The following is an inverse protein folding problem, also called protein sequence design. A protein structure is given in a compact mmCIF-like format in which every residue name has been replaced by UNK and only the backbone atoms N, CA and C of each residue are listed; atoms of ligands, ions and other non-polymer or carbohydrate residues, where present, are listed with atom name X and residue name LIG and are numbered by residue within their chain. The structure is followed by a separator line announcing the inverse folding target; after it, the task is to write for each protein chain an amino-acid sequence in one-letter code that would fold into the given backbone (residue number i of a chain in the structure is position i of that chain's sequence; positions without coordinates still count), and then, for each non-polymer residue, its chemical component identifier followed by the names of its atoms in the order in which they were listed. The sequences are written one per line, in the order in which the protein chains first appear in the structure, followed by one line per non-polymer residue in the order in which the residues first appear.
data_IF_020545844842
#
_entry.id   IF_020545844842
#
_cell.length_a   1.000
_cell.length_b   1.000
_cell.length_c   1.000
_cell.angle_alpha   90.00
_cell.angle_beta   90.00
_cell.angle_gamma   90.00
#
_symmetry.space_group_name_H-M   'P 1'
#
loop_
_entity.id
_entity.type
_entity.pdbx_description
1 polymer ?
#
# COMPACT_ATOMS: atom_id res chain seq x y z
N UNK A 1 10.52 3.51 -9.71
CA UNK A 1 10.83 2.73 -11.20
C UNK A 1 10.27 4.07 -11.85
N UNK A 2 11.26 4.91 -12.51
CA UNK A 2 11.08 5.87 -13.17
C UNK A 2 10.86 5.25 -15.16
N UNK A 3 9.51 6.29 -15.24
CA UNK A 3 9.26 5.92 -16.78
C UNK A 3 10.37 6.58 -18.07
N UNK A 4 10.59 6.23 -18.82
CA UNK A 4 11.26 6.97 -19.79
C UNK A 4 11.04 8.14 -20.14
N UNK A 5 9.84 8.86 -19.95
CA UNK A 5 9.29 10.09 -19.79
C UNK A 5 9.48 11.09 -18.60
N UNK A 6 10.11 10.49 -17.47
CA UNK A 6 10.50 11.43 -16.23
C UNK A 6 9.33 11.26 -15.62
N UNK A 7 8.13 10.47 -15.52
CA UNK A 7 7.49 10.58 -14.84
C UNK A 7 7.73 9.39 -13.67
N UNK A 8 7.74 9.49 -12.44
CA UNK A 8 7.51 8.21 -11.51
C UNK A 8 5.83 7.83 -11.26
N UNK A 9 6.01 6.50 -11.44
CA UNK A 9 4.20 6.52 -10.96
C UNK A 9 3.50 7.33 -9.64
N UNK A 10 2.99 8.04 -10.20
CA UNK A 10 1.53 8.38 -9.27
C UNK A 10 1.72 9.60 -8.45
N UNK A 11 3.19 10.24 -8.35
CA UNK A 11 3.45 11.80 -7.33
C UNK A 11 4.25 12.45 -8.37
N UNK A 12 3.65 13.94 -8.58
CA UNK A 12 4.66 15.22 -8.41
C UNK A 12 6.04 14.99 -7.89
N UNK A 13 7.18 15.37 -8.44
CA UNK A 13 8.39 15.57 -7.38
C UNK A 13 8.50 16.47 -6.54
N UNK A 14 7.36 17.84 -6.54
CA UNK A 14 7.47 18.49 -5.61
C UNK A 14 6.50 18.13 -4.62
N UNK A 15 5.55 17.17 -4.30
CA UNK A 15 4.63 16.34 -3.49
C UNK A 15 5.45 15.35 -2.13
N UNK A 16 6.94 15.66 -2.89
CA UNK A 16 8.04 14.53 -1.85
C UNK A 16 8.84 15.75 -1.08
N UNK A 17 7.98 16.16 -0.36
CA UNK A 17 8.20 16.66 1.17
C UNK A 17 8.99 16.27 1.95
N UNK A 18 10.04 15.69 2.46
CA UNK A 18 10.57 14.95 3.19
C UNK A 18 10.13 15.00 4.73
N UNK A 19 9.56 13.92 5.00
CA UNK A 19 8.30 13.71 6.20
C UNK A 19 9.55 13.43 7.42
N UNK A 20 9.44 14.11 7.91
CA UNK A 20 10.60 14.77 9.71
C UNK A 20 10.26 12.75 10.24
N UNK A 21 11.45 12.33 10.75
CA UNK A 21 11.65 10.71 11.01
C UNK A 21 10.85 10.25 12.18
N UNK A 22 9.91 9.32 11.61
CA UNK A 22 8.83 9.04 12.50
C UNK A 22 9.21 8.32 13.15
N UNK A 23 8.96 8.16 14.91
CA UNK A 23 9.65 7.29 15.72
C UNK A 23 8.85 5.90 15.55
N UNK A 24 10.04 4.99 15.31
CA UNK A 24 9.77 3.53 15.11
C UNK A 24 9.34 2.94 15.90
N UNK A 25 8.29 2.67 15.52
CA UNK A 25 7.44 2.33 16.45
C UNK A 25 7.17 0.75 15.74
N UNK A 26 7.63 -0.97 15.93
CA UNK A 26 6.97 -1.32 15.36
C UNK A 26 5.33 -1.98 15.22
N UNK A 27 4.95 -1.42 16.62
CA UNK A 27 3.12 -1.54 16.07
C UNK A 27 2.46 -0.47 16.20
N UNK A 28 3.20 0.42 16.17
CA UNK A 28 2.14 1.78 16.12
C UNK A 28 2.58 2.43 14.38
N UNK A 29 4.06 1.93 14.48
CA UNK A 29 4.51 3.05 12.94
C UNK A 29 5.05 2.45 12.26
N UNK A 30 5.02 0.67 11.34
CA UNK A 30 5.87 0.05 10.88
C UNK A 30 6.44 0.42 9.92
N UNK A 31 7.74 0.42 10.02
CA UNK A 31 8.76 0.89 9.10
C UNK A 31 8.54 0.68 6.98
N UNK A 32 7.38 -0.57 6.68
CA UNK A 32 6.87 -0.97 5.53
C UNK A 32 6.00 -0.59 5.33
N UNK A 33 5.39 0.34 5.91
CA UNK A 33 4.18 1.41 6.05
C UNK A 33 4.53 2.81 6.23
N UNK A 34 5.46 3.47 6.43
CA UNK A 34 5.81 4.75 6.37
C UNK A 34 6.58 5.12 5.92
N UNK A 35 6.69 4.57 4.34
CA UNK A 35 7.48 5.12 3.15
C UNK A 35 6.56 5.97 2.32
N UNK A 36 5.02 5.86 2.72
CA UNK A 36 4.41 6.85 1.83
C UNK A 36 4.84 8.19 1.86
N UNK A 37 4.82 8.53 0.83
CA UNK A 37 4.77 10.26 0.37
C UNK A 37 3.61 11.19 1.38
N UNK A 38 4.32 12.26 2.26
CA UNK A 38 3.75 13.21 3.05
C UNK A 38 3.14 13.17 4.14
N UNK A 39 3.63 11.45 4.86
CA UNK A 39 3.69 11.10 6.31
C UNK A 39 2.11 10.26 6.08
N UNK A 40 1.68 9.91 5.34
CA UNK A 40 0.31 9.24 5.13
C UNK A 40 0.56 7.79 5.84
N UNK A 41 -0.22 6.76 6.47
CA UNK A 41 -0.17 5.45 6.74
C UNK A 41 -0.51 4.83 5.91
N UNK A 42 -0.56 3.34 5.95
CA UNK A 42 -1.50 2.68 5.39
C UNK A 42 -2.66 2.25 6.59
N UNK A 43 -2.70 2.43 7.36
CA UNK A 43 -4.02 2.67 7.72
C UNK A 43 -4.82 3.78 7.48
N UNK A 44 -4.41 5.12 7.38
CA UNK A 44 -5.59 6.20 6.59
C UNK A 44 -5.79 5.99 5.46
N UNK A 45 -5.87 5.37 4.79
CA UNK A 45 -6.22 5.03 3.48
C UNK A 45 -7.13 3.73 3.97
N UNK A 46 -6.79 2.98 4.47
CA UNK A 46 -7.14 0.95 4.78
C UNK A 46 -8.55 1.04 5.63
N UNK A 47 -8.48 2.32 6.68
CA UNK A 47 -9.95 2.06 7.69
C UNK A 47 -10.78 2.59 6.90
N UNK A 48 -11.02 3.19 5.89
CA UNK A 48 -12.15 3.84 5.23
C UNK A 48 -12.42 2.22 3.81
N UNK A 49 -11.77 1.28 3.92
CA UNK A 49 -12.36 0.35 3.03
C UNK A 49 -13.17 -0.63 3.82
N UNK A 50 -13.50 -1.47 3.18
CA UNK A 50 -13.72 -2.96 3.84
C UNK A 50 -12.98 -3.93 3.75
N UNK A 51 -13.25 -4.79 4.51
CA UNK A 51 -12.06 -5.80 4.64
C UNK A 51 -11.38 -6.54 3.47
N UNK A 52 -11.61 -6.90 2.49
CA UNK A 52 -10.96 -7.34 1.15
C UNK A 52 -10.13 -6.70 0.88
N UNK A 53 -10.76 -4.83 0.61
CA UNK A 53 -9.89 -3.80 -0.16
C UNK A 53 -9.04 -3.07 0.59
N UNK A 54 -9.02 -3.62 2.40
CA UNK A 54 -7.98 -2.52 3.01
C UNK A 54 -6.96 -3.82 2.91
N UNK A 55 -7.39 -4.98 2.83
CA UNK A 55 -6.14 -5.63 3.04
C UNK A 55 -5.31 -5.74 1.55
N UNK A 56 -6.31 -6.06 0.54
CA UNK A 56 -4.98 -5.79 -0.79
C UNK A 56 -4.60 -4.59 -1.17
N UNK A 57 -4.78 -3.38 -0.55
CA UNK A 57 -4.16 -2.16 -0.65
C UNK A 57 -3.12 -2.22 0.69
N UNK A 58 -3.13 -2.97 1.35
CA UNK A 58 -2.14 -2.88 2.63
C UNK A 58 -1.01 -3.85 2.27
N UNK A 59 -1.49 -5.00 1.03
CA UNK A 59 -0.07 -5.97 0.54
C UNK A 59 0.00 -5.52 -0.73
N UNK A 60 -0.53 -4.63 -1.55
CA UNK A 60 0.15 -3.88 -2.53
C UNK A 60 1.05 -2.75 -2.08
N UNK A 61 0.79 -2.07 -0.85
CA UNK A 61 1.92 -0.97 -0.37
C UNK A 61 2.84 -1.70 0.26
N UNK A 62 3.01 -2.90 0.92
CA UNK A 62 4.11 -3.90 1.56
C UNK A 62 4.83 -4.29 0.68
N UNK A 63 4.47 -4.53 -0.67
CA UNK A 63 5.33 -4.80 -1.64
C UNK A 63 6.64 -4.19 -1.85
N UNK A 64 8.03 -5.03 -1.40
CA UNK A 64 9.27 -4.28 -2.01
C UNK A 64 9.52 -3.64 -0.41
N UNK A 65 8.84 -3.76 0.34
CA UNK A 65 9.17 -2.86 1.88
C UNK A 65 8.96 -3.47 3.16
N UNK A 66 9.08 -5.01 2.84
CA UNK A 66 9.36 -5.91 4.19
C UNK A 66 9.54 -6.85 3.72
N UNK A 67 9.79 -7.35 2.48
CA UNK A 67 10.76 -8.63 2.06
C UNK A 67 11.22 -8.58 0.97
N UNK A 68 12.23 -9.81 1.11
CA UNK A 68 12.81 -9.98 -0.83
C UNK A 68 11.87 -10.57 -1.50
N UNK A 69 10.73 -11.18 -1.25
CA UNK A 69 9.82 -11.67 -2.56
C UNK A 69 8.51 -10.65 -2.51
N UNK A 70 8.57 -9.76 -3.23
CA UNK A 70 7.37 -9.07 -2.94
C UNK A 70 6.15 -10.21 -4.45
N UNK A 71 6.69 -10.89 -4.60
CA UNK A 71 5.93 -11.38 -5.56
C UNK A 71 4.73 -12.03 -4.64
N UNK A 72 5.00 -12.66 -3.55
CA UNK A 72 3.97 -13.02 -2.60
C UNK A 72 3.18 -12.16 -1.72
N UNK A 73 3.75 -10.81 -1.92
CA UNK A 73 2.45 -10.10 -1.27
C UNK A 73 1.30 -9.61 -2.30
N UNK A 74 1.94 -9.11 -3.53
CA UNK A 74 1.30 -8.87 -5.13
C UNK A 74 -0.17 -10.30 -5.08
N UNK A 75 0.91 -11.34 -4.85
CA UNK A 75 -0.44 -12.75 -4.79
C UNK A 75 -1.37 -12.46 -3.46
N UNK A 76 -0.98 -12.04 -2.89
CA UNK A 76 -1.98 -12.07 -1.74
C UNK A 76 -3.03 -10.87 -2.04
N UNK A 77 -1.79 -10.07 -2.60
CA UNK A 77 -3.39 -8.78 -3.08
C UNK A 77 -4.80 -9.30 -3.94
N UNK A 78 -3.92 -10.04 -5.18
CA UNK A 78 -4.47 -11.21 -5.91
C UNK A 78 -5.39 -11.43 -5.25
N UNK A 79 -5.61 -12.56 -4.19
CA UNK A 79 -6.32 -13.06 -3.38
C UNK A 79 -7.59 -12.32 -2.87
N UNK A 80 -7.49 -11.14 -1.82
CA UNK A 80 -8.40 -10.13 -1.00
C UNK A 80 -9.06 -9.70 -2.55
N UNK A 81 -9.10 -9.28 -3.75
CA UNK A 81 -9.42 -9.02 -4.83
C UNK A 81 -10.39 -9.98 -5.28
N UNK A 82 -9.71 -11.21 -5.78
CA UNK A 82 -10.66 -12.02 -6.21
C UNK A 82 -12.00 -12.39 -5.05
N UNK A 83 -11.91 -11.98 -3.57
CA UNK A 83 -12.84 -12.66 -2.57
C UNK A 83 -14.19 -11.07 -2.85
N UNK A 84 -12.91 -9.68 -2.98
CA UNK A 84 -14.37 -9.15 -3.21
C UNK A 84 -15.27 -8.98 -4.18
N UNK A 85 -14.17 -9.75 -5.68
CA UNK A 85 -15.54 -9.64 -6.73
C UNK A 85 -16.48 -11.05 -6.33
N UNK A 86 -15.84 -11.79 -6.06
CA UNK A 86 -16.92 -13.24 -5.40
C UNK A 86 -18.02 -12.48 -4.89
N UNK A 87 -17.85 -12.07 -3.86
CA UNK A 87 -18.63 -10.90 -2.87
C UNK A 87 -20.04 -10.43 -3.18
N UNK A 88 -19.53 -9.93 -4.32
CA UNK A 88 -19.94 -8.51 -5.43
C UNK A 88 -20.90 -9.34 -6.41
N UNK A 89 -20.46 -10.91 -6.95
CA UNK A 89 -21.31 -11.21 -7.80
C UNK A 89 -22.19 -12.14 -7.22
N UNK A 90 -22.24 -12.67 -5.66
CA UNK A 90 -22.95 -12.93 -4.87
C UNK A 90 -24.24 -11.97 -3.94
N UNK A 91 -24.29 -10.93 -4.85
CA UNK A 91 -24.87 -10.03 -4.10
C UNK A 91 -25.77 -9.37 -5.35
N UNK A 92 -25.46 -9.90 -6.68
CA UNK A 92 -26.55 -9.70 -7.69
C UNK A 92 -27.66 -10.59 -7.48
#
# INVERSE_FOLDING_TARGET
MTFADGQAFGFDAEEFTAVEDQDHDEINHPSHYTWIPSGLEVIDITEHMNFNLGNAVKYVLRSNHKHDSPLTDLRKAAWYINREIERLEAAQ
#
